data_IF_630429015734
#
_entry.id   IF_630429015734
#
_cell.length_a   1.000
_cell.length_b   1.000
_cell.length_c   1.000
_cell.angle_alpha   90.00
_cell.angle_beta   90.00
_cell.angle_gamma   90.00
#
_symmetry.space_group_name_H-M   'P 1'
#
loop_
_entity.id
_entity.type
_entity.pdbx_description
1 polymer ?
#
# COMPACT_ATOMS: atom_id res chain seq x y z
N UNK A 1 -23.41 -13.93 19.61
CA UNK A 1 -23.75 -13.02 18.32
C UNK A 1 -22.50 -12.80 17.45
N UNK A 2 -22.12 -13.46 16.41
CA UNK A 2 -20.68 -13.35 15.39
C UNK A 2 -20.73 -12.14 15.22
N UNK A 3 -19.34 -11.58 15.39
CA UNK A 3 -19.55 -9.68 15.09
C UNK A 3 -19.02 -9.67 13.37
N UNK A 4 -19.14 -8.77 12.85
CA UNK A 4 -19.52 -8.62 11.48
C UNK A 4 -17.68 -8.74 11.45
N UNK A 5 -17.49 -8.92 9.99
CA UNK A 5 -16.27 -9.53 9.23
C UNK A 5 -15.34 -8.03 9.58
N UNK A 6 -14.19 -7.81 9.46
CA UNK A 6 -13.67 -6.33 10.05
C UNK A 6 -13.44 -5.75 8.40
N UNK A 7 -13.17 -4.72 8.16
CA UNK A 7 -13.61 -4.00 6.98
C UNK A 7 -11.99 -3.71 6.26
N UNK A 8 -11.21 -3.70 5.42
CA UNK A 8 -10.09 -3.51 5.13
C UNK A 8 -9.58 -2.64 4.24
N UNK A 9 -9.09 -1.55 4.02
CA UNK A 9 -8.99 -1.02 2.84
C UNK A 9 -7.79 -0.74 2.17
N UNK A 10 -7.50 -1.23 0.93
CA UNK A 10 -5.93 -0.79 0.43
C UNK A 10 -6.30 -0.04 -0.33
N UNK A 11 -5.56 1.58 0.28
CA UNK A 11 -5.42 2.86 0.17
C UNK A 11 -3.95 3.15 -1.16
N UNK A 12 -4.08 3.83 -1.70
CA UNK A 12 -2.95 4.56 -2.90
C UNK A 12 -3.18 4.78 -4.70
N UNK A 13 -1.57 4.47 -4.62
CA UNK A 13 -1.47 5.17 -6.02
C UNK A 13 -2.10 3.79 -7.08
N UNK A 14 -0.92 4.41 -8.59
CA UNK A 14 -0.84 3.39 -9.78
C UNK A 14 -1.43 1.78 -9.45
N UNK A 15 -0.40 1.37 -8.51
CA UNK A 15 -0.20 0.27 -8.27
C UNK A 15 -1.55 -0.55 -7.46
N UNK A 16 -1.98 -0.10 -6.86
CA UNK A 16 -3.71 -0.27 -6.24
C UNK A 16 -4.72 -0.29 -7.63
N UNK A 17 -4.63 0.90 -8.07
CA UNK A 17 -5.44 1.14 -9.37
C UNK A 17 -5.72 -0.25 -10.89
N UNK A 18 -3.98 -0.11 -10.33
CA UNK A 18 -3.84 -1.06 -12.05
C UNK A 18 -4.27 -3.37 -11.44
N UNK A 19 -3.67 -3.08 -9.92
CA UNK A 19 -4.66 -4.56 -9.63
C UNK A 19 -6.12 -4.80 -9.26
N UNK A 20 -6.65 -3.30 -8.87
CA UNK A 20 -8.27 -3.39 -8.86
C UNK A 20 -8.82 -3.87 -10.12
N UNK A 21 -8.17 -3.02 -11.16
CA UNK A 21 -8.46 -3.17 -12.70
C UNK A 21 -8.55 -4.83 -12.97
N UNK A 22 -7.03 -5.21 -12.43
CA UNK A 22 -6.76 -6.91 -13.51
C UNK A 22 -7.54 -7.54 -12.79
N UNK A 23 -7.85 -7.48 -11.54
CA UNK A 23 -8.90 -8.48 -10.49
C UNK A 23 -10.01 -8.68 -11.10
N UNK A 24 -11.13 -7.57 -11.47
CA UNK A 24 -11.76 -7.36 -12.35
C UNK A 24 -11.73 -7.99 -13.55
N UNK A 25 -11.10 -8.03 -14.19
CA UNK A 25 -10.69 -8.69 -15.70
C UNK A 25 -10.37 -10.13 -15.41
N UNK A 26 -10.24 -10.78 -13.93
CA UNK A 26 -9.95 -12.30 -14.21
C UNK A 26 -8.59 -12.37 -14.70
N UNK A 27 -7.72 -11.79 -14.36
CA UNK A 27 -5.85 -11.66 -15.09
C UNK A 27 -5.44 -13.11 -14.77
N UNK A 28 -5.86 -13.35 -13.39
CA UNK A 28 -4.87 -14.80 -13.09
C UNK A 28 -5.97 -15.48 -12.23
N UNK A 29 -6.42 -16.96 -12.70
CA UNK A 29 -7.22 -17.57 -11.67
C UNK A 29 -6.93 -18.19 -10.43
N UNK A 30 -6.00 -17.39 -9.81
CA UNK A 30 -5.55 -17.59 -8.65
C UNK A 30 -5.63 -16.42 -7.46
N UNK A 31 -6.34 -15.62 -8.64
CA UNK A 31 -6.49 -14.28 -7.44
C UNK A 31 -7.79 -13.99 -7.71
N UNK A 32 -7.96 -13.03 -6.38
CA UNK A 32 -9.37 -12.88 -6.25
C UNK A 32 -9.80 -11.45 -5.59
N UNK A 33 -10.90 -10.80 -5.76
CA UNK A 33 -11.04 -9.60 -5.21
C UNK A 33 -11.33 -9.72 -3.86
N UNK A 34 -11.47 -11.05 -3.18
CA UNK A 34 -11.36 -11.20 -1.65
C UNK A 34 -10.43 -11.77 -1.14
N UNK A 35 -9.56 -11.56 -1.97
CA UNK A 35 -8.06 -11.96 -1.69
C UNK A 35 -7.73 -13.46 -1.30
N UNK A 36 -9.06 -14.08 -1.34
CA UNK A 36 -9.61 -15.97 -0.67
C UNK A 36 -9.23 -15.96 1.12
N UNK A 37 -10.07 -14.68 1.43
CA UNK A 37 -10.23 -14.33 2.77
C UNK A 37 -11.92 -13.86 3.12
N UNK A 38 -12.35 -14.83 1.98
CA UNK A 38 -13.68 -14.74 2.27
C UNK A 38 -14.41 -14.95 3.92
N UNK A 39 -15.29 -14.53 4.19
CA UNK A 39 -15.65 -14.47 5.83
C UNK A 39 -14.98 -14.04 6.66
N UNK A 40 -13.46 -14.14 6.13
CA UNK A 40 -12.22 -13.23 7.17
C UNK A 40 -12.37 -11.79 7.42
N UNK A 41 -12.43 -11.40 6.13
CA UNK A 41 -12.55 -9.81 6.10
C UNK A 41 -13.56 -9.01 4.69
N UNK A 42 -14.33 -7.94 4.80
CA UNK A 42 -14.32 -7.57 3.58
C UNK A 42 -12.88 -6.54 3.46
N UNK A 43 -13.05 -6.65 1.90
CA UNK A 43 -11.54 -6.13 1.59
C UNK A 43 -12.14 -5.22 0.31
N UNK A 44 -11.99 -3.74 0.07
CA UNK A 44 -11.62 -2.73 -0.71
C UNK A 44 -10.75 -2.05 -1.28
N UNK A 45 -10.45 -1.60 -2.20
CA UNK A 45 -9.42 -1.43 -3.11
C UNK A 45 -10.03 0.06 -3.54
N UNK A 46 -8.68 1.08 -3.35
CA UNK A 46 -9.37 2.25 -3.93
C UNK A 46 -7.51 3.12 -4.24
N UNK A 47 -7.17 2.96 -5.22
CA UNK A 47 -6.07 3.53 -5.97
C UNK A 47 -6.61 4.66 -7.05
N UNK A 48 -5.40 5.36 -6.79
CA UNK A 48 -5.56 6.22 -8.00
C UNK A 48 -4.18 6.64 -8.88
N UNK A 49 -4.51 6.85 -10.13
CA UNK A 49 -2.89 6.88 -10.64
C UNK A 49 -2.09 8.56 -10.47
N UNK A 50 -1.01 8.51 -9.98
CA UNK A 50 0.20 9.86 -9.95
C UNK A 50 -0.72 9.87 -8.63
N UNK A 51 -1.04 9.22 -7.74
CA UNK A 51 -1.09 10.33 -6.42
C UNK A 51 0.10 10.58 -5.23
N UNK A 52 0.53 11.44 -4.91
CA UNK A 52 1.66 12.11 -3.82
C UNK A 52 0.60 11.75 -2.31
N UNK A 53 1.50 11.56 -1.69
CA UNK A 53 1.00 11.63 -0.21
C UNK A 53 -0.27 12.97 0.39
N UNK A 54 0.46 14.01 -0.32
CA UNK A 54 -0.56 15.57 -0.03
C UNK A 54 -1.55 15.40 -1.18
N UNK A 55 -1.77 14.51 -2.53
CA UNK A 55 -3.06 14.13 -2.80
C UNK A 55 -3.85 13.36 -2.29
N UNK A 56 -3.47 12.15 -2.37
CA UNK A 56 -4.39 11.48 -1.65
C UNK A 56 -4.68 12.39 -0.21
N UNK A 57 -4.51 12.98 0.53
CA UNK A 57 -5.21 13.56 1.89
C UNK A 57 -6.07 14.54 1.09
N UNK A 58 -5.92 15.44 0.41
CA UNK A 58 -7.17 16.06 -0.42
C UNK A 58 -7.89 15.42 -1.12
N UNK A 59 -7.92 14.35 -1.05
CA UNK A 59 -9.22 14.05 -2.26
C UNK A 59 -8.99 12.73 -1.90
N UNK A 60 -8.95 11.75 -0.95
CA UNK A 60 -9.32 10.21 -0.72
C UNK A 60 -10.03 10.09 0.49
N UNK A 61 -9.44 11.10 1.78
CA UNK A 61 -10.06 10.41 2.59
C UNK A 61 -11.72 10.45 2.73
N UNK A 62 -11.91 10.97 1.80
CA UNK A 62 -13.69 10.80 1.85
C UNK A 62 -13.72 9.04 1.60
N UNK A 63 -13.31 8.44 0.95
CA UNK A 63 -13.64 6.89 0.72
C UNK A 63 -13.09 6.07 2.11
N UNK A 64 -12.36 6.74 3.54
CA UNK A 64 -11.83 6.59 4.18
C UNK A 64 -13.13 6.89 5.36
N UNK A 65 -13.81 7.68 5.49
CA UNK A 65 -14.99 8.12 5.69
C UNK A 65 -16.15 7.52 5.40
N UNK A 66 -16.19 7.19 4.60
CA UNK A 66 -17.57 6.30 3.97
C UNK A 66 -17.19 4.88 4.09
N UNK A 67 -16.33 4.40 4.38
CA UNK A 67 -16.10 2.73 4.24
C UNK A 67 -15.66 2.17 5.66
N UNK A 68 -15.12 3.55 7.01
CA UNK A 68 -15.27 3.19 8.22
C UNK A 68 -14.40 1.90 8.56
N UNK A 69 -12.84 2.04 8.06
CA UNK A 69 -12.19 0.40 8.06
C UNK A 69 -11.75 0.43 9.14
N UNK A 70 -11.31 -0.85 9.68
CA UNK A 70 -11.17 -1.08 10.95
C UNK A 70 -9.27 -1.43 10.50
N UNK A 71 -8.77 -1.31 9.03
CA UNK A 71 -7.26 -1.92 8.50
C UNK A 71 -7.22 -1.09 7.35
N UNK A 72 -6.31 -0.19 7.12
CA UNK A 72 -5.82 0.37 6.11
C UNK A 72 -4.18 -0.25 6.00
N UNK A 73 -4.28 -0.81 4.49
CA UNK A 73 -2.92 -0.64 3.92
C UNK A 73 -2.86 -0.02 3.16
N UNK A 74 -1.73 1.22 3.60
CA UNK A 74 -1.27 1.64 2.39
C UNK A 74 -0.11 1.78 1.23
N UNK A 75 -0.03 2.37 0.15
CA UNK A 75 0.52 2.06 -0.71
C UNK A 75 0.79 3.54 -1.54
N UNK A 76 2.01 4.03 -1.12
CA UNK A 76 2.49 5.57 -1.45
C UNK A 76 3.36 6.00 -1.17
N UNK A 77 4.33 7.54 -1.75
CA UNK A 77 5.48 7.53 -1.38
C UNK A 77 6.15 7.44 -2.82
N UNK A 78 6.03 6.71 -3.29
CA UNK A 78 6.68 6.68 -4.78
C UNK A 78 6.62 7.57 -6.08
N UNK A 79 5.60 8.43 -6.08
CA UNK A 79 5.25 9.67 -6.30
C UNK A 79 5.77 10.94 -6.30
N UNK A 80 6.08 10.66 -5.02
CA UNK A 80 6.82 11.89 -3.98
C UNK A 80 7.88 11.68 -4.42
N UNK A 81 8.06 10.59 -4.17
CA UNK A 81 10.13 10.81 -3.98
C UNK A 81 10.44 11.59 -5.77
N UNK A 82 10.23 11.56 -6.16
CA UNK A 82 10.34 11.42 -7.75
C UNK A 82 10.89 13.30 -7.99
N UNK A 83 10.44 14.48 -6.93
CA UNK A 83 10.40 15.35 -6.74
C UNK A 83 11.07 15.65 -5.13
N UNK A 84 10.69 15.35 -4.02
CA UNK A 84 10.74 15.08 -2.67
C UNK A 84 11.97 14.29 -2.04
N UNK A 85 12.88 15.48 -0.42
CA UNK A 85 13.71 14.44 -0.39
C UNK A 85 12.92 13.10 0.75
N UNK A 86 13.77 12.07 0.85
CA UNK A 86 12.56 10.73 1.52
C UNK A 86 12.30 11.36 2.37
N UNK A 87 12.99 12.18 3.77
CA UNK A 87 12.61 12.38 5.05
C UNK A 87 11.31 13.73 4.92
N UNK A 88 11.39 14.33 4.08
CA UNK A 88 10.46 15.23 3.70
C UNK A 88 8.73 14.12 3.32
N UNK A 89 9.14 13.27 2.52
CA UNK A 89 7.83 11.82 2.34
C UNK A 89 7.89 11.13 3.98
N UNK A 90 8.87 11.19 4.22
CA UNK A 90 8.59 9.99 5.12
C UNK A 90 7.75 11.06 7.02
N UNK A 91 8.36 12.02 6.73
CA UNK A 91 7.38 12.96 7.39
C UNK A 91 5.41 13.11 7.14
N UNK A 92 5.21 13.19 5.93
CA UNK A 92 4.28 13.44 5.56
C UNK A 92 3.23 12.24 5.33
N UNK A 93 3.91 10.92 5.11
CA UNK A 93 3.51 10.12 5.53
C UNK A 93 2.98 9.59 6.48
N UNK A 94 3.80 10.08 7.71
CA UNK A 94 3.73 9.98 9.48
C UNK A 94 2.95 10.92 10.00
N UNK A 95 2.34 11.99 9.03
CA UNK A 95 1.37 12.96 9.17
C UNK A 95 -0.08 11.99 8.89
N UNK A 96 -0.14 11.33 7.97
CA UNK A 96 -1.58 11.18 7.27
C UNK A 96 -1.83 9.37 8.34
N UNK A 97 -0.91 9.22 8.59
CA UNK A 97 -1.02 8.01 9.84
C UNK A 97 -1.58 8.54 11.09
N UNK A 98 -0.77 9.65 11.72
CA UNK A 98 -1.45 9.90 12.63
C UNK A 98 -3.17 10.50 12.38
N UNK A 99 -3.33 11.61 11.28
CA UNK A 99 -4.82 11.75 11.21
C UNK A 99 -5.12 10.46 10.85
N UNK A 100 -4.89 9.46 9.76
CA UNK A 100 -5.97 8.14 10.15
C UNK A 100 -6.48 7.50 11.28
N UNK A 101 -5.25 7.57 12.39
CA UNK A 101 -5.57 6.47 13.70
C UNK A 101 -6.17 7.61 14.04
N UNK A 102 -6.26 9.00 14.64
CA UNK A 102 -6.88 10.13 15.74
C UNK A 102 -8.42 10.75 15.04
N UNK A 103 -8.57 10.52 13.44
CA UNK A 103 -9.43 11.09 13.01
C UNK A 103 -10.22 10.46 12.51
N UNK A 104 -9.79 8.92 11.87
CA UNK A 104 -10.67 8.30 11.34
C UNK A 104 -10.75 7.15 12.08
N UNK A 105 -10.40 7.04 12.95
CA UNK A 105 -10.56 5.78 14.41
C UNK A 105 -10.55 4.47 13.54
N UNK A 106 -9.11 4.64 12.73
CA UNK A 106 -8.46 3.47 12.33
C UNK A 106 -8.02 2.62 13.10
N UNK A 107 -8.07 1.26 13.43
CA UNK A 107 -7.34 0.55 14.11
C UNK A 107 -6.22 -0.18 14.29
N UNK A 108 -6.18 -0.42 12.79
CA UNK A 108 -4.34 -0.93 11.98
C UNK A 108 -4.23 -0.29 10.77
N UNK A 109 -2.47 0.18 10.52
CA UNK A 109 -2.50 0.72 9.84
C UNK A 109 -1.05 -0.19 8.83
N UNK A 110 -1.27 -0.61 7.83
CA UNK A 110 -0.17 -1.04 7.09
C UNK A 110 0.81 -0.34 5.98
N UNK A 111 2.17 0.20 6.41
CA UNK A 111 2.65 0.98 5.24
C UNK A 111 3.50 -0.27 4.26
N UNK A 112 3.23 0.39 3.06
CA UNK A 112 3.82 -0.82 2.32
C UNK A 112 5.62 -0.10 2.01
N UNK A 113 6.30 -0.46 2.13
CA UNK A 113 7.75 -0.14 1.32
C UNK A 113 7.58 0.39 -0.12
N UNK A 114 8.35 1.24 -0.25
CA UNK A 114 8.39 1.49 -1.99
C UNK A 114 9.49 0.36 -2.74
N UNK A 115 8.97 0.28 -3.69
CA UNK A 115 9.82 -0.59 -4.46
C UNK A 115 10.98 -0.27 -5.33
N UNK A 116 11.69 -0.64 -5.77
CA UNK A 116 12.53 0.17 -6.73
C UNK A 116 12.06 0.60 -7.60
N UNK A 117 13.00 1.39 -8.71
CA UNK A 117 12.32 1.48 -10.35
C UNK A 117 13.67 0.95 -11.37
N UNK A 118 12.84 0.28 -12.41
CA UNK A 118 14.17 0.03 -13.35
C UNK A 118 14.66 1.52 -13.87
N UNK A 119 15.86 1.23 -14.10
CA UNK A 119 16.61 2.75 -14.57
C UNK A 119 16.51 4.04 -13.92
N UNK A 120 16.58 3.75 -12.83
CA UNK A 120 16.21 5.34 -11.90
C UNK A 120 17.05 5.09 -10.50
N UNK A 121 18.17 5.23 -10.59
CA UNK A 121 19.65 5.54 -9.95
C UNK A 121 18.98 6.52 -8.85
N UNK A 122 19.05 7.75 -8.88
CA UNK A 122 18.71 8.46 -7.90
C UNK A 122 17.21 8.09 -7.10
N UNK A 123 16.33 7.65 -7.99
CA UNK A 123 15.22 7.44 -7.04
C UNK A 123 15.51 6.08 -5.71
N UNK A 124 16.06 4.77 -6.87
CA UNK A 124 16.19 3.30 -5.86
C UNK A 124 17.56 4.01 -5.27
N UNK A 125 18.69 4.93 -4.58
CA UNK A 125 19.11 5.44 -3.55
C UNK A 125 18.30 6.08 -3.06
N UNK A 126 17.01 6.86 -2.85
CA UNK A 126 16.10 7.68 -2.23
C UNK A 126 15.53 6.44 -1.65
N UNK A 127 14.80 5.42 -2.27
CA UNK A 127 13.57 4.70 -2.02
C UNK A 127 14.26 4.05 -0.34
N UNK A 128 15.13 3.01 -0.19
CA UNK A 128 15.72 2.81 0.98
C UNK A 128 16.09 3.73 2.30
N UNK A 129 16.30 4.58 1.81
CA UNK A 129 16.32 6.27 3.25
C UNK A 129 15.12 5.99 3.81
N UNK A 130 14.08 6.45 2.54
CA UNK A 130 12.42 6.51 2.84
C UNK A 130 11.84 5.15 3.41
N UNK A 131 12.39 3.85 3.33
CA UNK A 131 11.60 2.61 3.74
C UNK A 131 12.25 2.07 5.28
N UNK A 132 13.65 2.89 5.44
CA UNK A 132 14.41 3.10 6.66
C UNK A 132 13.37 4.10 7.78
N UNK A 133 13.31 5.09 7.64
CA UNK A 133 12.48 6.13 8.02
C UNK A 133 11.54 5.81 8.44
N UNK A 134 10.84 5.19 8.08
CA UNK A 134 9.41 4.51 7.68
C UNK A 134 9.32 3.66 9.00
N UNK A 135 10.26 2.97 8.71
CA UNK A 135 10.16 1.76 9.93
C UNK A 135 10.44 2.20 11.13
N UNK A 136 11.79 2.95 11.21
CA UNK A 136 12.05 3.39 12.67
C UNK A 136 11.36 4.46 13.35
N UNK A 137 10.34 5.11 12.48
CA UNK A 137 9.37 5.97 12.66
C UNK A 137 8.27 5.17 13.56
N UNK A 138 7.55 4.64 12.66
CA UNK A 138 6.42 3.86 12.89
C UNK A 138 6.18 2.54 13.97
N UNK A 139 7.54 1.91 14.42
CA UNK A 139 7.84 1.35 15.33
C UNK A 139 7.51 1.91 16.38
N UNK A 140 7.26 2.98 16.92
CA UNK A 140 6.79 3.99 18.03
C UNK A 140 5.26 3.88 17.90
N UNK A 141 4.43 3.30 17.48
CA UNK A 141 3.11 3.25 17.06
C UNK A 141 2.29 1.60 17.07
N UNK A 142 2.00 1.17 18.36
CA UNK A 142 1.69 -0.12 18.16
C UNK A 142 0.53 -1.08 17.59
N UNK A 143 0.36 -0.21 16.66
CA UNK A 143 -1.17 -0.33 15.36
C UNK A 143 -0.44 -0.45 14.03
N UNK A 144 0.78 0.00 14.09
CA UNK A 144 1.26 0.41 12.65
C UNK A 144 2.45 -0.49 12.53
N UNK A 145 2.94 -0.57 11.17
CA UNK A 145 3.62 -1.32 10.96
C UNK A 145 4.25 -1.52 9.66
N UNK A 146 5.17 -1.66 9.02
CA UNK A 146 6.06 -1.37 7.80
C UNK A 146 5.72 -2.69 7.22
N UNK A 147 5.69 -2.85 5.79
CA UNK A 147 5.47 -3.73 4.77
C UNK A 147 6.72 -4.07 3.66
N UNK A 148 7.22 -4.88 4.16
CA UNK A 148 8.33 -4.99 2.47
C UNK A 148 7.78 -5.68 1.96
N UNK A 149 7.08 -5.49 0.50
CA UNK A 149 7.40 -6.31 -0.58
C UNK A 149 8.06 -7.22 -1.60
N UNK A 150 7.72 -8.51 -1.20
CA UNK A 150 9.34 -9.57 -2.03
C UNK A 150 8.74 -10.05 -3.10
N UNK A 151 10.35 -9.80 -3.48
CA UNK A 151 9.94 -10.25 -5.37
C UNK A 151 10.86 -9.08 -5.51
N UNK A 152 11.02 -8.00 -5.56
CA UNK A 152 10.79 -6.59 -6.16
C UNK A 152 12.28 -5.93 -5.83
N UNK A 153 13.02 -6.54 -5.08
CA UNK A 153 14.40 -6.35 -4.61
C UNK A 153 15.53 -5.90 -5.81
N UNK A 154 15.47 -6.62 -6.64
CA UNK A 154 15.87 -6.46 -8.13
C UNK A 154 15.52 -5.71 -9.00
N UNK A 155 15.85 -4.63 -9.76
CA UNK A 155 14.76 -3.96 -10.97
C UNK A 155 15.18 -4.54 -11.92
N UNK A 156 16.24 -5.08 -12.21
CA UNK A 156 16.77 -5.19 -13.61
C UNK A 156 15.91 -7.22 -13.76
N UNK A 157 15.60 -7.54 -12.82
CA UNK A 157 14.82 -8.94 -13.71
C UNK A 157 13.61 -8.76 -13.13
N UNK A 158 12.58 -9.02 -14.77
CA UNK A 158 10.99 -8.89 -14.53
C UNK A 158 10.79 -9.07 -12.86
N UNK A 159 9.74 -8.22 -12.37
CA UNK A 159 8.26 -8.03 -13.08
C UNK A 159 8.08 -6.40 -13.18
N UNK A 160 8.71 -5.84 -14.12
CA UNK A 160 8.57 -4.79 -14.46
C UNK A 160 8.32 -4.50 -16.06
N UNK A 161 6.62 -4.54 -16.69
CA UNK A 161 6.82 -3.19 -18.00
C UNK A 161 8.01 -2.16 -18.35
N UNK A 162 7.97 -2.36 -19.58
CA UNK A 162 8.99 -1.34 -20.48
C UNK A 162 9.29 0.03 -19.68
N UNK A 163 8.23 0.39 -19.06
CA UNK A 163 8.20 1.95 -18.26
C UNK A 163 9.07 1.97 -17.28
N UNK A 164 9.86 0.74 -16.71
CA UNK A 164 10.41 0.54 -15.57
C UNK A 164 9.69 0.82 -13.99
N UNK A 165 8.61 1.28 -14.38
CA UNK A 165 7.82 1.44 -13.30
C UNK A 165 6.57 0.95 -12.78
N UNK A 166 5.66 0.25 -13.38
CA UNK A 166 4.79 -0.14 -13.98
C UNK A 166 4.85 -2.26 -14.15
N UNK A 167 4.20 -2.74 -13.34
CA UNK A 167 3.98 -4.39 -13.24
C UNK A 167 3.19 -5.12 -14.64
N UNK A 168 4.01 -5.76 -14.48
CA UNK A 168 3.87 -6.95 -15.77
C UNK A 168 2.67 -7.58 -15.06
N UNK A 169 1.53 -8.76 -15.42
CA UNK A 169 0.76 -9.49 -15.09
C UNK A 169 1.54 -10.47 -13.81
N UNK A 170 2.72 -11.17 -14.22
CA UNK A 170 3.29 -12.22 -13.27
C UNK A 170 3.63 -10.91 -11.92
N UNK A 171 3.99 -9.87 -12.27
CA UNK A 171 4.84 -8.68 -10.91
C UNK A 171 3.17 -8.07 -10.59
N UNK A 172 1.79 -8.17 -11.28
CA UNK A 172 0.96 -7.89 -10.34
C UNK A 172 0.56 -9.34 -9.44
N UNK A 173 0.33 -10.64 -9.99
CA UNK A 173 0.18 -11.79 -8.94
C UNK A 173 1.14 -11.28 -7.88
N UNK A 174 2.23 -11.10 -8.01
CA UNK A 174 3.55 -11.14 -6.58
C UNK A 174 3.04 -10.30 -5.72
N UNK A 175 2.44 -8.75 -6.33
CA UNK A 175 1.94 -7.68 -5.85
C UNK A 175 0.95 -7.98 -4.47
N UNK A 176 -0.37 -8.60 -5.31
CA UNK A 176 -1.81 -9.79 -4.88
C UNK A 176 -1.09 -10.13 -3.54
N UNK A 177 -0.37 -11.23 -3.69
CA UNK A 177 0.23 -12.05 -2.59
C UNK A 177 0.86 -11.20 -1.51
N UNK A 178 1.52 -10.26 -1.97
CA UNK A 178 2.17 -9.35 -1.07
C UNK A 178 1.43 -9.01 -0.18
N UNK A 179 0.13 -7.81 -0.80
CA UNK A 179 -0.87 -7.11 -0.43
C UNK A 179 -1.38 -8.54 0.85
N UNK A 180 -1.95 -9.55 0.39
CA UNK A 180 -2.79 -10.88 1.25
C UNK A 180 -2.13 -10.95 2.65
N UNK A 181 -0.52 -10.95 2.34
CA UNK A 181 0.32 -11.60 3.36
C UNK A 181 0.19 -10.05 4.52
N UNK A 182 0.13 -8.82 4.07
CA UNK A 182 -0.03 -7.10 4.81
C UNK A 182 -1.42 -7.65 6.01
N UNK A 183 -2.41 -8.12 4.84
CA UNK A 183 -3.92 -8.06 5.66
C UNK A 183 -3.73 -9.35 6.51
N UNK A 184 -3.16 -10.33 6.02
CA UNK A 184 -3.23 -11.14 7.29
C UNK A 184 -2.45 -10.66 8.76
N UNK A 185 -1.36 -10.15 8.39
CA UNK A 185 -0.55 -9.45 9.19
C UNK A 185 -1.44 -8.76 10.52
N UNK A 186 -2.37 -7.74 9.40
CA UNK A 186 -3.03 -6.35 10.18
C UNK A 186 -4.37 -7.30 10.88
N UNK A 187 -4.92 -8.19 10.30
CA UNK A 187 -5.93 -9.18 10.70
C UNK A 187 -5.80 -9.31 12.46
N UNK A 188 -4.59 -10.10 12.50
CA UNK A 188 -3.57 -10.93 13.70
C UNK A 188 -3.69 -9.94 14.81
N UNK A 189 -3.26 -8.26 14.23
CA UNK A 189 -3.30 -7.30 15.47
C UNK A 189 -4.36 -6.19 15.65
N UNK A 190 -5.60 -6.85 15.54
CA UNK A 190 -7.13 -6.90 15.71
C UNK A 190 -7.60 -7.49 17.27
#
# INVERSE_FOLDING_TARGET
>A
MASSPPTVLILGHSFVRRLSSDLRSNFDARAAEHFNLLGDAVIHLHGVGGRTVKKLRLYDLGVVSALKPDVIIIEIGTNDLVANRPEVVGSEIDDLVQLLLQSYSVRVIGICEVIPRVRAPFFNAAAPILNQYLTDVLQLCPNVFSWRHTGFSNPTVSPYLPDGVHLTPQGQYSLYRSYRGAILKALRSL
#
